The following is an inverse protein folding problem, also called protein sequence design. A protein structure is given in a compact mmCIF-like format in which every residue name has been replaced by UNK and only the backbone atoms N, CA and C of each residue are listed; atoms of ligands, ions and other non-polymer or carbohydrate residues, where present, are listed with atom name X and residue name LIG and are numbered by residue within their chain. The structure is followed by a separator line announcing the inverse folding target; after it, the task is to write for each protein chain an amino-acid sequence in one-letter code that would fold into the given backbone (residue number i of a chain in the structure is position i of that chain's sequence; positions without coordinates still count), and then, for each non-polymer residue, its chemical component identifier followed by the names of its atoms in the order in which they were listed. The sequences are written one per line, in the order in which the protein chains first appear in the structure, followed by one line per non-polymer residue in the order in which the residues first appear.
data_IF_659908238864
#
_entry.id   IF_659908238864
#
_cell.length_a   1.000
_cell.length_b   1.000
_cell.length_c   1.000
_cell.angle_alpha   90.00
_cell.angle_beta   90.00
_cell.angle_gamma   90.00
#
_symmetry.space_group_name_H-M   'P 1'
#
loop_
_entity.id
_entity.type
_entity.pdbx_description
1 polymer ?
#
# COMPACT_ATOMS: atom_id res chain seq x y z
N UNK A 1 -19.43 12.91 -13.59
CA UNK A 1 -17.98 12.72 -12.35
C UNK A 1 -16.89 12.09 -13.36
N UNK A 2 -16.10 12.68 -13.39
CA UNK A 2 -14.50 12.26 -14.08
C UNK A 2 -13.83 11.14 -12.82
N UNK A 3 -13.77 10.66 -13.81
CA UNK A 3 -12.47 9.31 -13.33
C UNK A 3 -11.64 9.52 -12.74
N UNK A 4 -11.46 9.60 -11.39
CA UNK A 4 -10.53 9.56 -10.28
C UNK A 4 -9.45 8.88 -10.52
N UNK A 5 -8.53 9.21 -11.22
CA UNK A 5 -6.73 9.16 -11.37
C UNK A 5 -6.42 7.97 -10.44
N UNK A 6 -6.04 6.69 -10.86
CA UNK A 6 -5.51 6.00 -9.67
C UNK A 6 -3.96 5.81 -9.91
N UNK A 7 -3.40 6.03 -9.18
CA UNK A 7 -1.15 5.62 -9.49
C UNK A 7 -1.34 4.51 -8.72
N UNK A 8 -0.91 3.91 -9.42
CA UNK A 8 -0.64 2.45 -8.59
C UNK A 8 1.48 2.09 -8.56
N UNK A 9 1.69 2.16 -7.35
CA UNK A 9 3.22 1.83 -6.97
C UNK A 9 3.44 0.61 -5.74
N UNK A 10 4.57 -0.12 -6.74
CA UNK A 10 4.92 -1.29 -6.44
C UNK A 10 5.81 -1.01 -4.77
N UNK A 11 6.02 -1.83 -4.24
CA UNK A 11 6.85 -1.67 -2.95
C UNK A 11 7.03 -3.44 -2.46
N UNK A 12 8.17 -3.41 -2.12
CA UNK A 12 9.03 -4.73 -1.36
C UNK A 12 9.16 -3.88 0.14
N UNK A 13 9.00 -2.82 0.27
CA UNK A 13 9.45 -2.40 1.45
C UNK A 13 11.51 -2.18 1.46
N UNK A 14 11.53 -2.02 0.36
CA UNK A 14 13.29 -1.65 0.52
C UNK A 14 13.55 -0.46 0.50
N UNK A 15 14.67 0.10 0.76
CA UNK A 15 15.22 1.19 0.81
C UNK A 15 15.16 1.67 -0.85
N UNK A 16 15.53 1.05 -2.10
CA UNK A 16 14.39 1.57 -3.38
C UNK A 16 13.32 2.03 -3.16
N UNK A 17 12.67 0.72 -3.52
CA UNK A 17 11.29 1.25 -3.78
C UNK A 17 10.83 2.45 -2.62
N UNK A 18 11.10 2.72 -1.35
CA UNK A 18 10.77 4.15 -0.82
C UNK A 18 11.07 4.92 -1.80
N UNK A 19 12.41 5.05 -2.35
CA UNK A 19 12.77 6.53 -3.12
C UNK A 19 11.74 6.46 -4.27
N UNK A 20 11.41 4.85 -4.92
CA UNK A 20 10.69 5.12 -6.11
C UNK A 20 9.25 5.63 -5.51
N UNK A 21 8.78 5.42 -4.18
CA UNK A 21 7.39 5.49 -3.80
C UNK A 21 7.09 7.37 -3.44
N UNK A 22 8.54 8.15 -2.80
CA UNK A 22 8.74 8.97 -2.77
C UNK A 22 8.93 10.23 -4.66
N UNK A 23 9.68 9.28 -5.03
CA UNK A 23 9.38 10.20 -6.70
C UNK A 23 8.30 10.02 -6.98
N UNK A 24 7.13 9.03 -6.88
CA UNK A 24 6.08 9.19 -7.47
C UNK A 24 4.91 9.81 -6.80
N UNK A 25 4.93 9.91 -5.62
CA UNK A 25 4.45 11.04 -4.62
C UNK A 25 4.26 12.02 -5.10
N UNK A 26 6.12 12.60 -5.27
CA UNK A 26 6.39 14.02 -5.86
C UNK A 26 5.70 14.44 -7.09
N UNK A 27 5.94 13.75 -8.06
CA UNK A 27 6.31 14.01 -9.61
C UNK A 27 5.20 13.77 -10.12
N UNK A 28 4.40 12.26 -9.44
CA UNK A 28 3.08 11.81 -10.13
C UNK A 28 1.55 12.01 -9.78
N UNK A 29 1.56 12.42 -8.44
CA UNK A 29 0.56 12.02 -7.44
C UNK A 29 -0.13 13.70 -7.81
N UNK A 30 -1.61 13.70 -7.74
CA UNK A 30 -2.17 15.15 -7.86
C UNK A 30 -3.07 15.52 -6.66
N UNK A 31 -3.44 16.58 -6.01
CA UNK A 31 -4.70 16.52 -5.36
C UNK A 31 -6.00 15.81 -6.12
N UNK A 32 -6.40 14.83 -5.13
CA UNK A 32 -7.72 13.91 -5.37
C UNK A 32 -7.47 13.00 -6.20
N UNK A 33 -6.66 12.49 -6.69
CA UNK A 33 -5.73 11.51 -7.32
C UNK A 33 -5.60 10.20 -6.28
N UNK A 34 -6.52 8.25 -6.59
CA UNK A 34 -5.84 7.78 -5.80
C UNK A 34 -4.43 6.66 -5.55
N UNK A 35 -4.02 6.76 -4.49
CA UNK A 35 -2.49 5.79 -4.62
C UNK A 35 -2.74 4.50 -4.24
N UNK A 36 -2.73 3.58 -5.30
CA UNK A 36 -2.90 2.36 -4.57
C UNK A 36 -1.21 1.85 -4.19
N UNK A 37 -0.76 0.89 -3.06
CA UNK A 37 0.60 0.02 -3.26
C UNK A 37 0.39 -0.71 -3.28
N UNK A 38 1.16 -1.50 -4.06
CA UNK A 38 1.09 -3.15 -4.51
C UNK A 38 2.00 -3.72 -3.83
N UNK A 39 2.37 -4.65 -3.28
CA UNK A 39 3.27 -5.41 -2.31
C UNK A 39 2.77 -6.49 -2.92
N UNK A 40 4.12 -7.37 -3.25
CA UNK A 40 4.20 -8.92 -3.80
C UNK A 40 4.62 -10.02 -2.58
N UNK A 41 4.26 -10.79 -2.03
CA UNK A 41 4.75 -11.64 -1.33
C UNK A 41 5.06 -13.11 -1.75
N UNK A 42 6.62 -13.32 -1.65
CA UNK A 42 6.99 -14.33 -2.75
C UNK A 42 6.60 -15.51 -2.09
N UNK A 43 6.17 -15.61 -0.40
CA UNK A 43 6.43 -16.56 0.27
C UNK A 43 4.76 -17.51 0.64
N UNK A 44 4.74 -18.45 0.12
CA UNK A 44 3.36 -19.39 -0.04
C UNK A 44 3.84 -20.00 1.42
N UNK A 45 4.74 -20.04 1.89
CA UNK A 45 4.73 -20.78 3.15
C UNK A 45 3.91 -20.92 4.68
N UNK A 46 3.07 -19.56 4.42
CA UNK A 46 2.56 -19.00 5.35
C UNK A 46 1.44 -20.01 6.32
N UNK A 47 1.96 -20.71 7.45
CA UNK A 47 0.38 -21.65 7.93
C UNK A 47 -0.79 -20.75 8.22
N UNK A 48 -1.08 -19.43 8.02
CA UNK A 48 -2.42 -18.87 8.55
C UNK A 48 -2.80 -19.21 6.93
N UNK A 49 -4.63 -19.92 7.31
CA UNK A 49 -5.39 -20.53 6.26
C UNK A 49 -5.77 -19.44 5.42
N UNK A 50 -6.41 -18.18 5.88
CA UNK A 50 -6.73 -16.69 5.58
C UNK A 50 -5.81 -16.42 4.27
N UNK A 51 -4.75 -16.46 4.08
CA UNK A 51 -4.07 -15.96 3.30
C UNK A 51 -3.80 -16.98 1.79
N UNK A 52 -4.20 -18.29 1.93
CA UNK A 52 -4.33 -19.23 0.88
C UNK A 52 -5.78 -18.72 -0.09
N UNK A 53 -6.77 -18.08 0.59
CA UNK A 53 -7.54 -17.84 0.18
C UNK A 53 -7.48 -16.69 -1.05
N UNK A 54 -5.99 -15.71 -0.78
CA UNK A 54 -6.07 -14.88 -2.03
C UNK A 54 -4.56 -14.87 -2.60
N UNK A 55 -4.37 -16.18 -2.93
CA UNK A 55 -3.23 -16.63 -3.43
C UNK A 55 -3.54 -16.06 -5.05
N UNK A 56 -4.89 -17.05 -5.31
CA UNK A 56 -5.08 -17.16 -6.82
C UNK A 56 -6.28 -15.57 -7.76
N UNK A 57 -6.46 -14.86 -6.21
CA UNK A 57 -6.91 -13.65 -6.92
C UNK A 57 -6.57 -12.16 -5.85
N UNK A 58 -5.53 -12.14 -5.02
CA UNK A 58 -5.15 -11.49 -4.39
C UNK A 58 -5.90 -11.03 -3.15
N UNK A 59 -5.46 -10.29 -2.17
CA UNK A 59 -5.98 -9.76 -1.17
C UNK A 59 -7.11 -8.64 -1.62
N UNK A 60 -8.28 -8.25 -1.10
CA UNK A 60 -8.91 -6.81 -1.13
C UNK A 60 -8.53 -6.39 -1.06
N UNK A 61 -8.73 -5.07 -1.71
CA UNK A 61 -8.22 -3.29 -1.63
C UNK A 61 -8.61 -3.28 -0.12
N UNK A 62 -7.02 -2.68 0.68
CA UNK A 62 -7.13 -2.47 2.11
C UNK A 62 -6.84 -0.95 2.40
N UNK A 63 -7.94 -0.41 2.98
CA UNK A 63 -7.61 1.47 3.39
C UNK A 63 -6.09 1.94 4.09
N UNK A 64 -5.59 2.66 3.90
CA UNK A 64 -4.40 3.23 4.60
C UNK A 64 -4.77 3.03 6.06
N UNK A 65 -5.86 3.60 6.68
CA UNK A 65 -6.25 3.26 7.70
C UNK A 65 -6.19 2.05 8.71
N UNK A 66 -6.31 1.15 8.10
CA UNK A 66 -5.98 -0.43 8.32
C UNK A 66 -5.22 -0.81 8.01
N UNK A 67 -4.56 -0.54 7.10
CA UNK A 67 -2.93 -0.85 6.93
C UNK A 67 -1.98 -0.30 7.91
N UNK A 68 -2.30 0.90 8.68
CA UNK A 68 -1.63 1.08 9.95
C UNK A 68 -2.00 0.41 10.95
N UNK A 69 -2.88 -0.70 10.98
CA UNK A 69 -2.79 -1.73 12.18
C UNK A 69 -2.11 -2.67 12.28
N UNK A 70 -0.84 -3.10 12.73
CA UNK A 70 -0.39 -4.36 13.12
C UNK A 70 -1.09 -5.40 12.61
N UNK A 71 -2.19 -5.42 13.61
CA UNK A 71 -2.94 -6.67 14.31
C UNK A 71 -3.98 -7.30 12.61
N UNK A 72 -3.76 -6.14 11.85
CA UNK A 72 -4.65 -6.30 10.40
C UNK A 72 -3.87 -7.00 9.67
N UNK A 73 -2.27 -5.87 9.62
CA UNK A 73 -1.23 -6.59 8.53
C UNK A 73 -1.00 -7.91 9.16
N UNK A 74 -1.06 -8.23 10.33
CA UNK A 74 -0.58 -9.75 10.40
C UNK A 74 -1.32 -10.95 9.43
N UNK A 75 -2.70 -10.87 9.88
CA UNK A 75 -3.51 -11.63 8.59
C UNK A 75 -3.13 -11.51 7.28
N UNK A 76 -2.79 -10.20 6.63
CA UNK A 76 -1.95 -10.46 5.38
C UNK A 76 -0.55 -10.57 5.20
N UNK A 77 0.22 -11.23 6.38
CA UNK A 77 1.22 -11.37 5.98
C UNK A 77 2.08 -10.86 5.76
N UNK A 78 1.72 -9.63 6.32
CA UNK A 78 2.68 -8.27 5.56
C UNK A 78 2.97 -7.23 7.09
N UNK A 79 4.44 -7.05 6.98
CA UNK A 79 5.32 -6.30 8.31
C UNK A 79 5.13 -4.96 7.70
N UNK A 80 4.16 -3.66 7.81
CA UNK A 80 4.56 -2.41 6.92
C UNK A 80 5.68 -1.90 7.32
N UNK A 81 6.41 -1.36 6.75
CA UNK A 81 7.49 -0.41 7.25
C UNK A 81 7.32 1.13 7.59
N UNK A 82 7.68 1.36 9.05
CA UNK A 82 7.41 2.68 9.12
C UNK A 82 7.35 3.99 8.61
N UNK A 83 8.39 3.93 7.83
CA UNK A 83 9.18 4.87 7.18
C UNK A 83 7.69 5.39 5.55
N UNK A 84 7.96 4.03 4.82
CA UNK A 84 7.02 3.96 3.83
C UNK A 84 5.68 4.60 4.12
N UNK A 85 5.11 4.10 5.64
CA UNK A 85 3.65 4.52 6.02
C UNK A 85 3.73 6.06 6.37
N UNK A 86 4.91 6.49 6.77
CA UNK A 86 4.83 8.47 7.00
C UNK A 86 4.90 9.39 6.00
N UNK A 87 5.61 8.44 5.29
CA UNK A 87 5.37 8.96 3.74
C UNK A 87 3.76 9.10 3.16
N UNK A 88 3.57 7.83 3.27
CA UNK A 88 2.10 7.78 2.29
C UNK A 88 0.81 8.68 3.34
N UNK A 89 0.78 9.08 4.87
CA UNK A 89 0.01 9.54 5.74
C UNK A 89 0.68 11.40 5.72
N UNK A 90 1.86 11.34 5.36
CA UNK A 90 1.64 13.01 5.08
C UNK A 90 1.64 13.35 3.58
N UNK A 91 1.41 12.57 2.81
CA UNK A 91 0.92 12.81 1.56
C UNK A 91 -0.55 12.56 1.18
N UNK A 92 -0.98 11.87 1.98
CA UNK A 92 -2.45 11.74 2.19
C UNK A 92 -3.16 13.16 2.64
N UNK A 93 -2.47 13.75 3.53
CA UNK A 93 -2.69 14.71 4.60
C UNK A 93 -2.53 15.82 3.55
N UNK A 94 -1.50 15.85 2.67
CA UNK A 94 -0.80 16.76 1.89
C UNK A 94 -2.17 17.65 0.53
N UNK A 95 -2.19 15.65 0.04
CA UNK A 95 -2.56 15.75 -1.33
C UNK A 95 -4.06 15.40 -0.99
N UNK A 96 -4.95 15.54 0.28
CA UNK A 96 -6.17 15.20 0.26
C UNK A 96 -7.06 13.72 -0.53
N UNK A 97 -5.87 12.67 -0.10
CA UNK A 97 -6.04 11.51 -0.76
C UNK A 97 -7.43 11.44 0.25
N UNK A 98 -7.98 10.00 -0.46
CA UNK A 98 -8.80 8.54 0.34
C UNK A 98 -7.88 8.35 1.25
N UNK A 99 -8.02 7.86 2.90
CA UNK A 99 -7.35 7.15 3.39
C UNK A 99 -8.21 5.75 3.66
#
# INVERSE_FOLDING_TARGET
MGDVRKVGVAVDFSMCSRAALQWAVDNMLRKGDHLILVNIRPDTNSEETEMLLWETTGSPLIPLSEFTDAHVMKKYGTKPDPETLDIVNLVATQKELKK
#
